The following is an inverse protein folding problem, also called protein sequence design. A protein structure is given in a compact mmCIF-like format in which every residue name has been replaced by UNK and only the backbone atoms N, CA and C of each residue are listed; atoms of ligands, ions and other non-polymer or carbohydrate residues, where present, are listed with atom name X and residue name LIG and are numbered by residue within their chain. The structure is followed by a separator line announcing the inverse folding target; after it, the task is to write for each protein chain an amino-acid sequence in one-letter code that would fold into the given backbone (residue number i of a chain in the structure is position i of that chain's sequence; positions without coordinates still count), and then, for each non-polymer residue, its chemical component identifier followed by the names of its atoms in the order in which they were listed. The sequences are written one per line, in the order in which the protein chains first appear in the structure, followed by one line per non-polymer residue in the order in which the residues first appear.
data_IF_005538628961
#
_entry.id   IF_005538628961
#
_cell.length_a   1.000
_cell.length_b   1.000
_cell.length_c   1.000
_cell.angle_alpha   90.00
_cell.angle_beta   90.00
_cell.angle_gamma   90.00
#
_symmetry.space_group_name_H-M   'P 1'
#
loop_
_entity.id
_entity.type
_entity.pdbx_description
1 polymer ?
#
# COMPACT_ATOMS: atom_id res chain seq x y z
N UNK A 1 25.47 30.03 -18.11
CA UNK A 1 26.25 29.91 -16.73
C UNK A 1 24.62 29.64 -15.48
N UNK A 2 24.24 28.62 -14.82
CA UNK A 2 22.58 28.32 -14.59
C UNK A 2 23.50 27.71 -13.16
N UNK A 3 23.02 27.90 -12.72
CA UNK A 3 22.91 27.29 -10.39
C UNK A 3 22.80 25.98 -10.72
N UNK A 4 23.54 24.98 -10.36
CA UNK A 4 22.67 23.94 -9.66
C UNK A 4 22.88 23.96 -8.42
N UNK A 5 21.93 23.77 -7.67
CA UNK A 5 21.97 23.43 -6.62
C UNK A 5 21.09 22.44 -6.66
N UNK A 6 22.55 21.29 -6.21
CA UNK A 6 22.42 19.94 -6.38
C UNK A 6 22.08 19.46 -4.34
N UNK A 7 20.60 19.70 -4.52
CA UNK A 7 20.47 19.42 -2.91
C UNK A 7 21.05 18.03 -2.23
N UNK A 8 22.01 17.95 -1.99
CA UNK A 8 23.16 17.04 -1.35
C UNK A 8 21.86 15.96 -0.43
N UNK A 9 22.06 14.64 -1.32
CA UNK A 9 22.85 13.41 0.02
C UNK A 9 22.57 13.57 0.97
N UNK A 10 22.27 14.44 1.50
CA UNK A 10 22.40 14.76 3.41
C UNK A 10 21.22 14.40 4.65
N UNK A 11 20.27 14.47 3.51
CA UNK A 11 19.26 14.21 4.18
C UNK A 11 18.61 12.86 4.17
N UNK A 12 19.06 11.95 3.27
CA UNK A 12 18.43 10.76 3.04
C UNK A 12 19.90 9.69 4.22
N UNK A 13 21.06 10.30 4.39
CA UNK A 13 21.82 9.55 5.29
C UNK A 13 21.63 9.71 6.35
N UNK A 14 21.06 11.12 7.03
CA UNK A 14 20.43 11.35 8.39
C UNK A 14 19.46 10.80 8.84
N UNK A 15 18.32 10.71 7.90
CA UNK A 15 16.98 9.75 7.86
C UNK A 15 17.28 7.91 8.40
N UNK A 16 18.37 7.89 7.16
CA UNK A 16 19.08 6.39 7.06
C UNK A 16 19.35 5.90 8.41
N UNK A 17 20.70 7.10 9.06
CA UNK A 17 21.18 6.85 10.58
C UNK A 17 20.37 6.72 11.58
N UNK A 18 19.49 7.80 11.53
CA UNK A 18 18.27 8.24 12.39
C UNK A 18 17.30 6.50 12.60
N UNK A 19 16.56 6.35 11.70
CA UNK A 19 16.04 5.15 11.50
C UNK A 19 16.64 3.92 12.23
N UNK A 20 17.90 3.54 11.64
CA UNK A 20 18.95 2.54 12.58
C UNK A 20 19.33 3.02 14.04
N UNK A 21 19.22 3.91 14.26
CA UNK A 21 19.44 4.16 15.58
C UNK A 21 18.02 3.99 16.48
N UNK A 22 16.68 3.97 15.68
CA UNK A 22 15.78 3.99 16.26
C UNK A 22 15.27 2.69 16.17
N UNK A 23 16.02 1.59 15.83
CA UNK A 23 16.16 0.63 15.89
C UNK A 23 17.02 -1.07 16.10
N UNK A 24 18.37 0.38 16.95
CA UNK A 24 18.86 -0.42 17.61
C UNK A 24 18.07 0.13 19.38
N UNK A 25 17.92 1.08 19.28
CA UNK A 25 17.10 2.01 20.62
C UNK A 25 15.79 0.97 21.39
N UNK A 26 15.02 0.46 20.10
CA UNK A 26 13.74 -0.46 20.03
C UNK A 26 14.07 -2.11 20.62
N UNK A 27 15.51 -1.82 20.13
CA UNK A 27 16.42 -3.57 20.31
C UNK A 27 16.71 -3.69 21.81
N UNK A 28 17.38 -2.57 21.93
CA UNK A 28 17.83 -2.22 23.59
C UNK A 28 16.60 -1.90 24.45
N UNK A 29 15.53 -1.24 23.89
CA UNK A 29 14.21 -0.91 25.06
C UNK A 29 13.49 -2.75 25.28
N UNK A 30 13.92 -3.59 24.18
CA UNK A 30 13.54 -5.11 24.30
C UNK A 30 14.57 -5.64 25.45
N UNK A 31 15.73 -5.48 25.71
CA UNK A 31 16.54 -6.53 26.39
C UNK A 31 16.38 -5.63 28.00
N UNK A 32 15.86 -4.31 28.15
CA UNK A 32 15.52 -3.83 29.25
C UNK A 32 14.60 -5.37 30.18
N UNK A 33 14.92 -6.14 30.61
CA UNK A 33 14.17 -7.15 31.50
C UNK A 33 13.67 -6.57 32.26
N UNK A 34 12.29 -6.71 32.48
CA UNK A 34 11.28 -5.94 33.51
C UNK A 34 12.03 -6.16 35.13
N UNK A 35 12.73 -4.74 35.24
CA UNK A 35 12.81 -4.88 36.77
C UNK A 35 11.68 -4.71 37.28
N UNK A 36 11.16 -6.28 37.73
CA UNK A 36 9.77 -6.21 37.95
C UNK A 36 10.07 -5.59 39.46
N UNK A 37 9.03 -4.32 39.69
CA UNK A 37 8.79 -3.96 40.91
C UNK A 37 7.77 -5.23 41.22
N UNK A 38 8.40 -6.45 41.87
CA UNK A 38 7.67 -7.74 42.36
C UNK A 38 7.39 -7.19 43.81
N UNK A 39 6.67 -6.55 44.15
CA UNK A 39 5.78 -6.72 45.72
C UNK A 39 6.15 -8.03 45.76
N UNK A 40 7.02 -8.53 46.73
CA UNK A 40 6.92 -9.96 47.46
C UNK A 40 5.53 -10.39 47.73
N UNK A 41 4.28 -10.62 47.04
CA UNK A 41 3.82 -11.00 47.20
C UNK A 41 3.92 -12.56 47.67
N UNK A 42 3.03 -12.98 49.13
CA UNK A 42 3.06 -14.17 49.83
C UNK A 42 3.12 -14.99 49.03
N UNK A 43 3.77 -16.10 49.56
CA UNK A 43 3.29 -17.35 49.11
C UNK A 43 1.48 -17.71 48.83
N UNK A 44 1.15 -17.52 49.84
CA UNK A 44 -0.47 -17.37 49.57
C UNK A 44 -0.93 -16.42 48.56
N UNK A 45 -0.54 -15.14 48.83
CA UNK A 45 -0.98 -14.07 47.56
C UNK A 45 -0.97 -14.80 46.20
N UNK A 46 0.18 -15.37 45.81
CA UNK A 46 0.63 -16.21 44.76
C UNK A 46 0.10 -16.93 44.31
N UNK A 47 -0.39 -18.12 45.53
CA UNK A 47 -1.49 -19.44 45.39
C UNK A 47 -2.82 -19.05 44.98
N UNK A 48 -3.70 -17.75 45.38
CA UNK A 48 -4.74 -17.07 45.30
C UNK A 48 -4.57 -16.28 44.04
N UNK A 49 -3.81 -15.64 43.38
CA UNK A 49 -3.57 -15.78 41.91
C UNK A 49 -3.58 -16.64 40.93
N UNK A 50 -3.23 -17.15 41.08
CA UNK A 50 -3.21 -18.68 40.74
C UNK A 50 -4.19 -19.18 40.72
N UNK A 51 -4.72 -19.87 41.47
CA UNK A 51 -6.61 -20.17 41.35
C UNK A 51 -7.08 -19.38 40.87
N UNK A 52 -7.50 -18.14 40.88
CA UNK A 52 -8.27 -17.05 40.29
C UNK A 52 -8.03 -17.34 39.01
N UNK A 53 -6.67 -17.10 38.50
CA UNK A 53 -6.40 -17.30 37.10
C UNK A 53 -6.33 -18.74 36.26
N UNK A 54 -6.79 -19.77 37.24
CA UNK A 54 -7.72 -21.49 36.74
C UNK A 54 -8.70 -21.20 36.54
N UNK A 55 -9.27 -20.28 37.50
CA UNK A 55 -10.89 -20.35 37.86
C UNK A 55 -11.66 -19.39 36.17
N UNK A 56 -10.38 -18.26 36.26
CA UNK A 56 -10.48 -17.17 34.94
C UNK A 56 -10.66 -17.95 33.62
N UNK A 57 -9.38 -18.97 33.57
CA UNK A 57 -9.53 -19.64 32.47
C UNK A 57 -10.36 -20.29 32.27
N UNK A 58 -10.51 -21.32 33.06
CA UNK A 58 -11.81 -22.44 33.07
C UNK A 58 -13.09 -21.71 32.73
N UNK A 59 -13.42 -20.92 32.73
CA UNK A 59 -14.37 -19.83 32.89
C UNK A 59 -14.31 -19.34 30.86
N UNK A 60 -13.28 -18.77 30.35
CA UNK A 60 -12.85 -18.62 29.13
C UNK A 60 -12.91 -19.54 28.69
N UNK A 61 -12.68 -20.88 28.42
CA UNK A 61 -12.93 -22.32 27.99
C UNK A 61 -14.33 -22.80 28.10
N UNK A 62 -15.01 -22.91 28.89
CA UNK A 62 -16.15 -22.80 29.11
C UNK A 62 -17.12 -21.94 28.29
N UNK A 63 -17.04 -20.67 28.05
CA UNK A 63 -17.29 -19.97 27.16
C UNK A 63 -17.55 -20.11 25.88
N UNK A 64 -16.70 -20.52 25.46
CA UNK A 64 -16.76 -21.28 23.76
C UNK A 64 -16.26 -19.94 23.16
N UNK A 65 -15.70 -20.30 22.17
CA UNK A 65 -15.32 -19.24 21.33
C UNK A 65 -16.39 -18.22 21.24
N UNK A 66 -16.01 -17.29 21.67
CA UNK A 66 -17.20 -15.65 21.78
C UNK A 66 -16.98 -15.18 20.56
N UNK A 67 -18.55 -15.29 20.39
CA UNK A 67 -18.58 -14.49 19.07
C UNK A 67 -18.94 -13.18 19.40
N UNK A 68 -17.65 -12.92 18.81
CA UNK A 68 -17.31 -11.24 18.98
C UNK A 68 -18.43 -10.88 17.77
N UNK A 69 -19.42 -10.07 18.31
CA UNK A 69 -20.53 -9.78 17.74
C UNK A 69 -19.94 -8.02 17.85
N UNK A 70 -20.56 -7.96 16.32
CA UNK A 70 -19.63 -6.69 16.04
C UNK A 70 -20.62 -5.35 15.50
N UNK A 71 -19.87 -4.82 16.48
CA UNK A 71 -20.85 -3.32 17.03
C UNK A 71 -21.30 -2.65 15.94
N UNK A 72 -20.12 -2.34 15.01
CA UNK A 72 -20.28 -1.20 13.90
C UNK A 72 -18.83 -0.86 13.86
N UNK A 73 -18.77 -0.38 12.52
CA UNK A 73 -17.30 0.13 11.66
C UNK A 73 -17.32 -0.67 10.67
N UNK A 74 -15.92 -0.71 10.54
CA UNK A 74 -15.31 -1.44 9.08
C UNK A 74 -15.38 -2.55 9.64
N UNK A 75 -15.70 -3.68 8.79
CA UNK A 75 -15.50 -5.01 8.73
C UNK A 75 -14.39 -5.46 7.68
N UNK A 76 -13.80 -6.41 8.56
CA UNK A 76 -12.61 -7.32 7.89
C UNK A 76 -13.50 -8.65 7.31
N UNK A 77 -13.29 -9.28 5.85
CA UNK A 77 -13.78 -10.16 5.21
C UNK A 77 -12.60 -10.90 4.74
N UNK A 78 -12.36 -12.01 5.27
CA UNK A 78 -11.82 -13.43 4.54
C UNK A 78 -12.52 -13.36 2.93
N UNK A 79 -11.95 -12.94 1.81
CA UNK A 79 -12.01 -13.08 0.33
C UNK A 79 -11.42 -14.00 -0.07
N UNK A 80 -10.42 -14.73 0.64
CA UNK A 80 -9.24 -15.75 0.21
C UNK A 80 -11.05 -17.13 0.18
N UNK A 81 -11.78 -16.96 1.23
CA UNK A 81 -12.42 -18.03 0.91
C UNK A 81 -13.68 -18.01 0.56
N UNK A 82 -13.98 -16.42 0.47
CA UNK A 82 -15.30 -16.35 -0.73
C UNK A 82 -14.68 -15.82 -1.98
N UNK A 83 -14.67 -16.92 -2.73
CA UNK A 83 -14.84 -17.46 -4.11
C UNK A 83 -15.16 -16.11 -4.99
N UNK A 84 -14.73 -14.99 -4.83
CA UNK A 84 -14.92 -13.59 -5.54
C UNK A 84 -15.04 -14.26 -7.07
N UNK A 85 -16.26 -13.99 -7.99
CA UNK A 85 -15.78 -14.07 -9.33
C UNK A 85 -15.72 -12.78 -9.84
N UNK A 86 -14.33 -12.48 -10.68
CA UNK A 86 -14.13 -11.21 -11.44
C UNK A 86 -15.77 -11.33 -12.44
N UNK A 87 -16.05 -10.25 -13.27
CA UNK A 87 -16.83 -10.71 -14.75
C UNK A 87 -15.02 -10.26 -15.66
N UNK A 88 -15.52 -10.55 -16.59
CA UNK A 88 -14.36 -10.37 -17.80
C UNK A 88 -13.98 -9.34 -17.98
N UNK A 89 -14.77 -8.07 -17.95
CA UNK A 89 -14.46 -6.72 -18.36
C UNK A 89 -13.83 -6.44 -16.82
N UNK A 90 -13.64 -7.13 -15.47
CA UNK A 90 -13.98 -6.15 -13.91
C UNK A 90 -12.54 -5.76 -13.93
N UNK A 91 -12.39 -4.83 -13.44
CA UNK A 91 -11.31 -4.40 -12.71
C UNK A 91 -10.53 -4.78 -11.32
N UNK A 92 -9.60 -5.95 -11.65
CA UNK A 92 -9.12 -6.75 -10.11
C UNK A 92 -8.04 -5.98 -9.89
N UNK A 93 -7.90 -6.00 -8.73
CA UNK A 93 -6.72 -5.17 -7.87
C UNK A 93 -6.49 -6.53 -6.83
N UNK A 94 -5.25 -6.55 -6.76
CA UNK A 94 -4.85 -7.74 -5.51
C UNK A 94 -5.73 -9.00 -5.34
N UNK A 95 -6.38 -9.60 -6.75
CA UNK A 95 -7.44 -11.05 -7.13
C UNK A 95 -8.85 -10.47 -6.06
N UNK A 96 -9.04 -9.00 -6.06
CA UNK A 96 -10.45 -8.57 -5.66
C UNK A 96 -10.74 -7.37 -6.98
N UNK A 97 -12.14 -8.46 -7.72
CA UNK A 97 -12.76 -7.48 -8.39
C UNK A 97 -13.29 -6.24 -7.66
N UNK A 98 -13.17 -5.27 -8.66
CA UNK A 98 -13.90 -3.94 -8.25
C UNK A 98 -14.84 -3.59 -9.12
N UNK A 99 -16.10 -3.36 -7.89
CA UNK A 99 -17.35 -2.94 -8.66
C UNK A 99 -17.45 -1.63 -9.66
N UNK A 100 -17.83 -1.72 -10.86
CA UNK A 100 -17.55 -0.76 -11.91
C UNK A 100 -18.15 0.40 -10.92
N UNK A 101 -18.97 0.83 -10.25
CA UNK A 101 -19.56 1.53 -9.48
C UNK A 101 -18.74 2.71 -8.98
N UNK A 102 -18.00 2.08 -8.50
CA UNK A 102 -16.31 2.75 -7.77
C UNK A 102 -15.12 3.03 -8.93
N UNK A 103 -15.43 2.20 -9.97
CA UNK A 103 -13.85 2.18 -10.80
C UNK A 103 -13.44 3.66 -10.86
N UNK A 104 -14.92 4.94 -11.14
CA UNK A 104 -14.07 6.33 -11.30
C UNK A 104 -13.76 7.20 -9.69
N UNK A 105 -14.21 6.46 -8.75
CA UNK A 105 -13.72 6.63 -7.72
C UNK A 105 -12.11 7.10 -7.17
N UNK A 106 -11.28 6.53 -8.42
CA UNK A 106 -9.71 6.55 -7.65
C UNK A 106 -9.39 5.67 -6.66
N UNK A 107 -8.15 5.26 -7.27
CA UNK A 107 -7.48 4.26 -5.90
C UNK A 107 -6.22 4.78 -5.35
N UNK A 108 -5.93 4.33 -3.99
CA UNK A 108 -4.54 4.92 -3.85
C UNK A 108 -3.67 3.75 -3.15
N UNK A 109 -2.75 3.18 -4.20
CA UNK A 109 -2.27 2.01 -3.94
C UNK A 109 -0.95 2.29 -2.93
N UNK A 110 -0.69 2.28 -1.44
CA UNK A 110 -0.31 2.30 -0.46
C UNK A 110 0.99 0.88 0.27
N UNK A 111 2.06 0.84 0.35
CA UNK A 111 2.68 -0.10 0.17
C UNK A 111 3.97 0.62 0.48
N UNK A 112 5.46 -0.32 0.96
CA UNK A 112 7.25 -0.21 1.24
C UNK A 112 7.39 -0.61 -0.61
N UNK A 113 8.86 -0.50 -0.76
CA UNK A 113 9.39 -0.22 -2.35
C UNK A 113 9.31 -2.28 -1.90
N UNK A 114 8.84 -3.04 -3.07
CA UNK A 114 9.12 -4.47 -3.16
C UNK A 114 7.85 -4.81 -2.88
N UNK A 115 6.42 -4.26 -2.36
CA UNK A 115 5.08 -4.78 -2.02
C UNK A 115 4.60 -5.14 -3.32
N UNK A 116 4.46 -4.80 -4.63
CA UNK A 116 3.96 -5.41 -5.62
C UNK A 116 2.91 -3.89 -6.28
N UNK A 117 3.10 -3.37 -5.74
CA UNK A 117 2.26 -2.06 -6.36
C UNK A 117 2.66 -1.73 -7.84
N UNK A 118 3.48 -2.11 -8.39
CA UNK A 118 3.82 -1.49 -9.49
C UNK A 118 2.96 -2.49 -10.14
N UNK A 119 2.41 -4.22 -10.07
CA UNK A 119 2.03 -5.40 -10.35
C UNK A 119 0.87 -5.28 -10.50
N UNK A 120 0.37 -4.63 -9.11
CA UNK A 120 -1.32 -4.71 -9.64
C UNK A 120 -1.69 -3.27 -10.59
N UNK A 121 -0.41 -2.17 -10.62
CA UNK A 121 -0.62 -1.28 -12.08
C UNK A 121 -0.70 -1.84 -12.97
N UNK A 122 0.60 -3.04 -13.34
CA UNK A 122 0.10 -3.64 -14.79
C UNK A 122 -0.95 -4.52 -15.02
N UNK A 123 -1.50 -5.18 -13.99
CA UNK A 123 -3.28 -5.74 -13.71
C UNK A 123 -3.92 -4.79 -14.47
N UNK A 124 -4.12 -3.47 -13.71
CA UNK A 124 -4.93 -3.16 -14.48
C UNK A 124 -4.60 -2.38 -15.57
N UNK A 125 -3.94 -2.53 -15.86
CA UNK A 125 -3.33 -1.58 -17.42
C UNK A 125 -3.73 -2.92 -18.24
N UNK A 126 -3.47 -3.84 -18.03
CA UNK A 126 -3.84 -4.72 -18.80
C UNK A 126 -5.71 -5.39 -19.19
N UNK A 127 -5.98 -5.12 -18.51
CA UNK A 127 -7.80 -5.02 -17.50
C UNK A 127 -8.28 -3.75 -18.87
N UNK A 128 -7.55 -2.49 -18.72
CA UNK A 128 -7.89 -1.36 -19.32
C UNK A 128 -7.63 -1.45 -20.83
N UNK A 129 -6.57 -2.13 -21.27
CA UNK A 129 -6.35 -2.72 -22.86
C UNK A 129 -7.37 -3.49 -23.26
N UNK A 130 -7.98 -4.95 -22.42
CA UNK A 130 -8.61 -5.49 -23.18
C UNK A 130 -10.31 -5.40 -22.99
N UNK A 131 -9.82 -4.46 -22.54
CA UNK A 131 -11.93 -3.21 -22.88
C UNK A 131 -11.61 -2.42 -23.41
N UNK A 132 -10.33 -2.00 -24.37
CA UNK A 132 -10.45 -1.21 -25.48
C UNK A 132 -10.42 0.44 -24.55
N UNK A 133 -9.62 0.33 -23.70
CA UNK A 133 -9.85 2.19 -22.72
C UNK A 133 -8.40 2.76 -22.94
N UNK A 134 -8.37 3.95 -22.72
CA UNK A 134 -7.40 4.73 -22.55
C UNK A 134 -7.13 4.78 -21.28
N UNK A 135 -5.48 4.98 -21.21
CA UNK A 135 -4.90 4.73 -20.06
C UNK A 135 -3.53 5.95 -20.24
N UNK A 136 -3.16 6.94 -19.45
CA UNK A 136 -2.36 7.60 -19.15
C UNK A 136 -1.26 7.18 -18.14
N UNK A 137 -0.38 7.03 -18.87
CA UNK A 137 0.62 6.48 -17.48
C UNK A 137 2.21 7.16 -17.27
N UNK A 138 2.41 8.11 -16.09
CA UNK A 138 3.45 8.41 -15.79
C UNK A 138 4.69 7.49 -15.37
N UNK A 139 5.55 6.91 -16.09
CA UNK A 139 6.26 6.17 -15.96
C UNK A 139 7.71 6.63 -15.99
N UNK A 140 8.37 7.18 -15.01
CA UNK A 140 9.86 7.64 -14.62
C UNK A 140 10.88 6.57 -15.15
N UNK A 141 10.84 5.32 -15.22
CA UNK A 141 11.64 4.19 -15.35
C UNK A 141 11.55 3.69 -16.79
N UNK A 142 10.36 3.66 -17.04
CA UNK A 142 10.15 3.10 -18.38
C UNK A 142 9.26 1.82 -18.20
N UNK A 143 8.88 1.33 -17.48
CA UNK A 143 8.55 -0.14 -17.42
C UNK A 143 7.07 -0.14 -17.75
N UNK A 144 6.54 0.68 -17.53
CA UNK A 144 5.09 0.49 -18.31
C UNK A 144 5.04 0.57 -20.13
N UNK A 145 6.04 1.61 -20.48
CA UNK A 145 6.19 1.81 -21.62
C UNK A 145 7.01 0.47 -22.60
N UNK A 146 8.08 -0.09 -21.58
CA UNK A 146 8.70 -1.41 -21.53
C UNK A 146 7.56 -2.35 -22.12
N UNK A 147 6.84 -2.41 -21.24
CA UNK A 147 6.06 -3.64 -21.06
C UNK A 147 4.35 -3.68 -22.87
N UNK A 148 4.17 -2.44 -22.23
CA UNK A 148 3.15 -2.26 -23.19
C UNK A 148 3.29 -1.42 -24.21
N UNK A 149 3.87 -0.33 -24.57
CA UNK A 149 4.09 0.36 -25.71
C UNK A 149 3.60 -0.37 -26.91
N UNK A 150 2.79 0.17 -28.08
CA UNK A 150 2.88 -0.45 -29.20
C UNK A 150 3.03 0.63 -30.52
N UNK A 151 3.87 0.43 -31.14
CA UNK A 151 4.46 1.49 -32.00
C UNK A 151 3.07 1.43 -33.08
N UNK A 152 2.79 3.12 -33.30
CA UNK A 152 1.98 3.46 -34.55
C UNK A 152 0.29 3.45 -33.86
N UNK A 153 0.06 3.31 -32.41
CA UNK A 153 -0.67 3.15 -31.67
C UNK A 153 -0.85 4.09 -30.10
N UNK A 154 0.41 3.67 -29.61
CA UNK A 154 0.51 4.39 -28.54
C UNK A 154 1.17 5.91 -28.72
N UNK A 155 0.94 6.82 -27.96
CA UNK A 155 1.79 8.03 -28.14
C UNK A 155 3.08 8.15 -26.68
N UNK A 156 4.27 8.46 -26.94
CA UNK A 156 5.06 8.96 -26.02
C UNK A 156 4.97 10.35 -25.95
N UNK A 157 5.16 11.13 -24.50
CA UNK A 157 5.46 12.53 -24.64
C UNK A 157 6.88 12.20 -23.19
N UNK A 158 7.47 12.39 -24.22
CA UNK A 158 8.94 12.25 -23.69
C UNK A 158 10.44 13.02 -24.63
N UNK A 159 10.66 14.04 -24.46
CA UNK A 159 11.48 14.75 -25.48
C UNK A 159 12.61 14.59 -25.55
N UNK A 160 13.03 13.51 -24.62
CA UNK A 160 14.24 12.84 -24.86
C UNK A 160 14.17 11.36 -25.37
N UNK A 161 13.24 10.68 -25.70
CA UNK A 161 12.88 9.79 -26.41
C UNK A 161 13.04 9.97 -28.25
N UNK A 162 13.45 9.53 -28.68
CA UNK A 162 13.32 9.21 -30.27
C UNK A 162 11.93 9.08 -30.95
N UNK A 163 10.74 8.61 -29.94
CA UNK A 163 9.47 8.30 -30.53
C UNK A 163 8.88 9.39 -29.90
N UNK A 164 8.78 10.20 -29.60
CA UNK A 164 8.16 11.71 -28.70
C UNK A 164 7.33 11.97 -30.12
N UNK A 165 5.80 12.55 -29.16
CA UNK A 165 5.14 12.59 -30.52
C UNK A 165 5.18 14.51 -30.82
N UNK A 166 6.02 15.16 -29.79
CA UNK A 166 6.46 16.68 -30.26
C UNK A 166 4.99 17.52 -29.81
N UNK A 167 4.75 16.99 -28.65
CA UNK A 167 3.53 17.47 -28.21
C UNK A 167 4.12 18.63 -26.62
N UNK A 168 3.97 19.98 -27.19
CA UNK A 168 4.02 21.07 -25.97
C UNK A 168 2.47 21.78 -25.24
N UNK A 169 2.67 22.23 -24.45
CA UNK A 169 0.95 22.45 -23.77
C UNK A 169 0.79 24.07 -24.81
N UNK A 170 1.71 24.78 -25.60
CA UNK A 170 1.41 25.21 -26.54
C UNK A 170 0.45 24.76 -27.71
N UNK A 171 0.05 23.28 -27.94
CA UNK A 171 -0.22 23.27 -29.13
C UNK A 171 -1.81 23.14 -29.00
N UNK A 172 -2.14 23.13 -27.95
CA UNK A 172 -3.47 22.89 -27.06
C UNK A 172 -4.10 23.66 -27.06
N UNK A 173 -3.43 25.61 -27.25
CA UNK A 173 -3.96 26.82 -27.14
C UNK A 173 -4.84 26.71 -28.40
N UNK A 174 -6.21 26.82 -28.36
CA UNK A 174 -6.79 27.74 -29.73
C UNK A 174 -6.59 28.59 -29.69
N UNK A 175 -6.32 29.51 -30.65
CA UNK A 175 -6.48 30.60 -30.71
C UNK A 175 -7.40 31.49 -30.37
N UNK A 176 -7.49 31.87 -28.95
CA UNK A 176 -8.72 33.07 -28.56
C UNK A 176 -8.25 34.18 -29.21
N UNK A 177 -8.06 34.41 -30.50
CA UNK A 177 -8.47 35.86 -30.94
C UNK A 177 -9.78 35.83 -31.23
N UNK A 178 -10.44 36.84 -30.52
CA UNK A 178 -11.96 37.21 -30.59
C UNK A 178 -12.31 37.57 -32.34
N UNK A 179 -13.33 37.02 -32.56
CA UNK A 179 -13.59 37.63 -33.86
C UNK A 179 -15.38 38.01 -33.72
#
# INVERSE_FOLDING_TARGET
MGIFDFIKSDSMKTAIAMGRKIAQDIQQAGETQPQAATSTLSAADQRMLDVANERRAAQLAAAGPAQDQHLGGTRLHDVTRRKLKAGETQLVIAGVPIPEEVECQHFLLAGAPGTGKSQSIKGLLSTIRARDEKAICFDPVGDMVSTFYRPGIDIILNPLDSRDAGWYPWNDLERLCHR
#
